data_IF_257549226978
#
_entry.id   IF_257549226978
#
_cell.length_a   1.000
_cell.length_b   1.000
_cell.length_c   1.000
_cell.angle_alpha   90.00
_cell.angle_beta   90.00
_cell.angle_gamma   90.00
#
_symmetry.space_group_name_H-M   'P 1'
#
loop_
_entity.id
_entity.type
_entity.pdbx_description
1 polymer ?
#
# COMPACT_ATOMS: atom_id res chain seq x y z
N UNK A 1 3.46 -9.66 6.38
CA UNK A 1 3.54 -10.86 5.38
C UNK A 1 3.86 -10.77 4.37
N UNK A 2 4.59 -11.42 3.61
CA UNK A 2 4.40 -11.82 1.89
C UNK A 2 4.37 -13.31 0.98
N UNK A 3 4.29 -14.06 2.36
CA UNK A 3 3.77 -15.56 1.62
C UNK A 3 2.41 -16.01 2.14
N UNK A 4 1.81 -17.14 1.68
CA UNK A 4 0.63 -17.17 2.38
C UNK A 4 0.12 -17.45 3.71
N UNK A 5 -1.11 -17.15 3.38
CA UNK A 5 -2.23 -17.23 4.90
C UNK A 5 -1.86 -18.88 5.42
N UNK A 6 -1.77 -18.87 6.56
CA UNK A 6 -1.63 -20.72 7.14
C UNK A 6 -3.19 -21.02 7.03
N UNK A 7 -3.52 -22.05 7.25
CA UNK A 7 -5.40 -21.98 7.20
C UNK A 7 -5.03 -23.31 7.63
N UNK A 8 -5.56 -23.39 9.07
CA UNK A 8 -5.84 -24.74 9.57
C UNK A 8 -7.45 -25.12 9.30
N UNK A 9 -7.72 -26.24 8.61
CA UNK A 9 -9.07 -26.42 7.79
C UNK A 9 -9.70 -27.28 9.24
N UNK A 10 -9.62 -27.91 10.16
CA UNK A 10 -10.16 -28.32 11.44
C UNK A 10 -10.97 -27.15 12.19
N UNK A 11 -10.08 -26.15 11.97
CA UNK A 11 -10.21 -25.13 12.86
C UNK A 11 -11.13 -24.14 12.18
N UNK A 12 -10.97 -24.35 10.73
CA UNK A 12 -12.44 -23.61 9.70
C UNK A 12 -13.32 -24.41 10.38
N UNK A 13 -13.87 -25.56 10.14
CA UNK A 13 -14.50 -26.38 10.28
C UNK A 13 -15.43 -26.28 11.82
N UNK A 14 -14.81 -26.36 12.89
CA UNK A 14 -14.98 -25.56 14.50
C UNK A 14 -15.77 -24.35 14.32
N UNK A 15 -15.25 -22.99 13.44
CA UNK A 15 -16.14 -21.58 13.05
C UNK A 15 -17.69 -22.30 12.18
N UNK A 16 -17.44 -23.07 11.36
CA UNK A 16 -18.86 -23.28 10.91
C UNK A 16 -19.69 -24.19 11.57
N UNK A 17 -19.44 -25.34 12.48
CA UNK A 17 -19.69 -25.81 13.57
C UNK A 17 -20.40 -25.33 14.58
N UNK A 18 -20.00 -23.81 15.05
CA UNK A 18 -20.15 -23.14 15.77
C UNK A 18 -19.79 -23.35 17.10
N UNK A 19 -18.42 -24.30 17.22
CA UNK A 19 -17.66 -24.34 18.46
C UNK A 19 -16.85 -23.34 18.39
N UNK A 20 -16.27 -22.28 17.84
CA UNK A 20 -15.82 -21.35 17.98
C UNK A 20 -16.16 -19.93 17.40
N UNK A 21 -16.51 -19.16 18.13
CA UNK A 21 -17.19 -18.00 18.43
C UNK A 21 -16.68 -16.78 16.90
N UNK A 22 -17.21 -16.46 15.95
CA UNK A 22 -16.65 -15.35 15.04
C UNK A 22 -16.05 -13.99 15.52
N UNK A 23 -14.76 -13.63 15.03
CA UNK A 23 -14.10 -12.61 15.44
C UNK A 23 -13.80 -12.27 17.20
N UNK A 24 -13.06 -13.48 17.90
CA UNK A 24 -13.04 -13.75 19.22
C UNK A 24 -14.14 -13.67 19.50
N UNK A 25 -14.97 -13.50 19.69
CA UNK A 25 -16.54 -13.09 20.21
C UNK A 25 -16.84 -12.02 20.80
N UNK A 26 -16.11 -11.03 19.91
CA UNK A 26 -16.59 -9.17 19.74
C UNK A 26 -17.96 -9.10 19.23
N UNK A 27 -18.92 -9.63 19.13
CA UNK A 27 -19.97 -8.91 18.88
C UNK A 27 -21.36 -9.92 19.47
N UNK A 28 -20.98 -10.48 21.06
CA UNK A 28 -21.15 -11.69 21.45
C UNK A 28 -22.55 -10.68 22.35
N UNK A 29 -22.68 -9.52 22.14
CA UNK A 29 -23.11 -8.60 22.82
C UNK A 29 -24.87 -8.34 21.98
N UNK A 30 -24.86 -8.99 20.82
CA UNK A 30 -26.53 -9.08 20.10
C UNK A 30 -26.58 -10.13 18.84
N UNK A 31 -27.64 -10.69 19.07
CA UNK A 31 -27.66 -11.87 18.35
C UNK A 31 -27.25 -11.52 16.70
N UNK A 32 -27.02 -12.09 16.37
CA UNK A 32 -26.38 -11.85 14.72
C UNK A 32 -26.97 -13.06 13.87
N UNK A 33 -27.61 -14.28 14.32
CA UNK A 33 -27.53 -15.51 14.02
C UNK A 33 -26.42 -16.69 13.70
N UNK A 34 -26.59 -17.48 13.35
CA UNK A 34 -25.37 -18.24 13.45
C UNK A 34 -23.75 -18.15 12.57
N UNK A 35 -23.28 -18.41 12.22
CA UNK A 35 -22.00 -17.97 11.58
C UNK A 35 -22.05 -18.31 10.36
N UNK A 36 -21.79 -17.87 9.02
CA UNK A 36 -22.18 -18.02 7.76
C UNK A 36 -20.36 -17.57 7.56
N UNK A 37 -19.75 -18.34 7.18
CA UNK A 37 -18.75 -18.28 6.33
C UNK A 37 -18.82 -17.34 4.83
N UNK A 38 -20.13 -17.91 4.39
CA UNK A 38 -20.30 -17.11 2.73
C UNK A 38 -20.22 -16.12 3.05
N UNK A 39 -21.31 -15.43 4.27
CA UNK A 39 -21.77 -13.53 4.17
C UNK A 39 -20.60 -13.32 4.87
N UNK A 40 -20.24 -13.98 5.74
CA UNK A 40 -19.29 -12.81 7.29
C UNK A 40 -17.52 -13.18 6.44
N UNK A 41 -16.75 -13.92 5.68
CA UNK A 41 -15.75 -14.02 5.30
C UNK A 41 -15.15 -13.90 3.53
N UNK A 42 -16.10 -14.87 3.04
CA UNK A 42 -15.83 -14.89 1.47
C UNK A 42 -16.42 -14.07 1.06
N UNK A 43 -17.78 -13.87 0.68
CA UNK A 43 -18.49 -12.59 0.60
C UNK A 43 -18.07 -10.60 0.61
N UNK A 44 -17.29 -10.79 1.73
CA UNK A 44 -16.58 -9.86 2.55
C UNK A 44 -15.21 -9.68 2.11
N UNK A 45 -14.64 -10.67 1.29
CA UNK A 45 -12.76 -10.13 1.31
C UNK A 45 -12.86 -9.12 -0.11
N UNK A 46 -12.28 -8.44 0.18
CA UNK A 46 -12.41 -6.81 -0.52
C UNK A 46 -11.75 -7.13 -2.44
N UNK A 47 -10.92 -8.50 -2.32
CA UNK A 47 -10.40 -8.60 -3.73
C UNK A 47 -10.92 -10.09 -4.37
N UNK A 48 -12.06 -10.62 -3.06
CA UNK A 48 -12.76 -11.80 -3.93
C UNK A 48 -11.99 -13.39 -4.05
N UNK A 49 -10.59 -13.27 -3.23
CA UNK A 49 -9.23 -14.03 -3.22
C UNK A 49 -9.88 -15.46 -2.87
N UNK A 50 -10.93 -15.64 -2.33
CA UNK A 50 -11.30 -16.53 -1.24
C UNK A 50 -12.38 -17.16 -1.93
N UNK A 51 -12.48 -18.57 -1.53
CA UNK A 51 -13.40 -19.74 -2.03
C UNK A 51 -13.53 -20.95 -0.81
N UNK A 52 -14.88 -21.58 -0.73
CA UNK A 52 -15.27 -22.65 0.49
C UNK A 52 -16.16 -23.32 -0.59
N UNK A 53 -15.27 -24.32 -0.60
CA UNK A 53 -16.32 -25.30 -1.50
C UNK A 53 -15.97 -27.02 -0.69
N UNK A 54 -16.43 -27.74 -0.49
CA UNK A 54 -16.35 -29.24 -0.25
C UNK A 54 -16.25 -29.02 1.53
N UNK A 55 -16.68 -27.94 2.05
CA UNK A 55 -15.72 -27.82 3.63
C UNK A 55 -14.60 -27.06 3.64
N UNK A 56 -13.65 -27.07 2.73
CA UNK A 56 -12.11 -26.13 2.87
C UNK A 56 -12.34 -25.09 1.99
N UNK A 57 -11.31 -24.20 3.60
CA UNK A 57 -11.30 -22.93 2.78
C UNK A 57 -9.97 -22.95 2.01
N UNK A 58 -9.98 -22.22 0.37
CA UNK A 58 -9.40 -21.78 -0.04
C UNK A 58 -8.63 -20.45 -0.36
N UNK A 59 -7.41 -19.73 -0.33
CA UNK A 59 -7.26 -18.55 -0.37
C UNK A 59 -6.40 -18.37 -1.68
N UNK A 60 -6.69 -17.61 -2.56
CA UNK A 60 -5.99 -17.25 -3.65
C UNK A 60 -4.70 -16.07 -3.16
N UNK A 61 -3.70 -16.27 -2.55
CA UNK A 61 -2.84 -15.23 -1.61
C UNK A 61 -2.21 -14.53 -2.91
N UNK A 62 -1.96 -14.85 -4.21
CA UNK A 62 -1.47 -14.05 -5.21
C UNK A 62 -2.65 -12.00 -5.09
N UNK A 63 -4.05 -12.87 -4.93
CA UNK A 63 -4.25 -11.76 -4.86
C UNK A 63 -5.54 -10.86 -3.91
N UNK A 64 -4.35 -11.46 -2.59
CA UNK A 64 -4.75 -10.99 -1.33
C UNK A 64 -3.52 -9.74 -1.10
N UNK A 65 -5.09 -8.92 -0.63
CA UNK A 65 -4.16 -7.42 -0.30
C UNK A 65 -4.11 -7.46 1.05
N UNK A 66 -3.99 -8.52 1.93
CA UNK A 66 -3.27 -8.65 3.11
C UNK A 66 -4.26 -7.55 4.88
N UNK A 67 -5.53 -7.46 3.98
CA UNK A 67 -6.60 -6.45 4.39
C UNK A 67 -6.93 -7.06 6.30
N UNK A 68 -6.42 -8.15 6.38
CA UNK A 68 -6.31 -8.69 7.74
C UNK A 68 -8.56 -9.30 8.01
N UNK A 69 -8.94 -8.98 7.13
CA UNK A 69 -10.70 -8.92 7.57
C UNK A 69 -10.70 -10.98 8.11
N UNK A 70 -10.54 -11.69 6.85
CA UNK A 70 -10.47 -13.05 7.47
C UNK A 70 -10.01 -13.46 8.29
N UNK A 71 -8.53 -12.82 8.82
CA UNK A 71 -7.68 -13.46 10.00
C UNK A 71 -8.46 -12.94 11.44
N UNK A 72 -8.92 -11.69 11.25
CA UNK A 72 -9.59 -11.07 12.28
C UNK A 72 -11.10 -11.94 12.67
N UNK A 73 -11.57 -12.50 11.76
CA UNK A 73 -13.21 -12.89 11.90
C UNK A 73 -12.77 -14.29 12.41
N UNK A 74 -11.47 -15.22 11.65
CA UNK A 74 -11.40 -16.27 12.34
C UNK A 74 -10.01 -16.43 12.57
N UNK A 75 -9.82 -15.62 13.96
CA UNK A 75 -7.85 -15.79 14.37
C UNK A 75 -7.60 -17.15 14.90
N UNK A 76 -8.34 -18.03 15.29
CA UNK A 76 -8.06 -19.45 15.37
C UNK A 76 -7.21 -20.43 14.27
N UNK A 77 -8.46 -20.10 13.49
CA UNK A 77 -7.79 -20.73 12.10
C UNK A 77 -6.88 -20.70 10.83
N UNK A 78 -7.28 -18.90 11.01
CA UNK A 78 -6.01 -18.29 9.81
C UNK A 78 -5.16 -17.16 10.37
N UNK A 79 -3.81 -17.81 10.21
CA UNK A 79 -3.08 -17.06 10.81
C UNK A 79 -1.76 -16.57 9.51
N UNK A 80 -1.41 -15.14 10.35
CA UNK A 80 -0.40 -14.69 9.03
C UNK A 80 0.78 -15.43 8.62
N UNK A 81 1.44 -15.13 7.61
CA UNK A 81 2.34 -16.11 6.94
C UNK A 81 3.60 -15.49 7.85
N UNK A 82 4.95 -16.31 7.55
CA UNK A 82 5.90 -16.39 8.02
C UNK A 82 7.36 -15.69 7.59
N UNK A 83 6.97 -15.29 6.32
CA UNK A 83 7.54 -14.36 5.33
C UNK A 83 7.49 -12.74 6.27
N UNK A 84 7.53 -12.84 7.37
CA UNK A 84 7.45 -10.98 8.07
C UNK A 84 8.57 -9.87 7.43
N UNK A 85 7.65 -8.94 7.30
CA UNK A 85 8.48 -7.41 7.41
C UNK A 85 6.96 -6.57 7.01
N UNK A 86 7.26 -4.97 7.19
CA UNK A 86 6.43 -3.81 7.30
C UNK A 86 6.17 -3.03 6.01
N UNK A 87 5.25 -2.19 5.98
CA UNK A 87 5.33 -1.37 4.62
C UNK A 87 5.64 -0.22 5.61
N UNK A 88 6.54 0.74 4.42
CA UNK A 88 6.75 2.69 5.19
C UNK A 88 5.48 2.94 4.16
N UNK A 89 5.00 4.09 5.26
CA UNK A 89 4.04 4.99 4.44
C UNK A 89 4.61 6.66 4.86
N UNK A 90 4.39 7.50 4.57
CA UNK A 90 5.16 8.75 4.57
C UNK A 90 4.14 9.73 4.38
N UNK A 91 4.40 10.99 5.25
CA UNK A 91 3.46 12.15 4.61
C UNK A 91 2.41 12.49 6.04
N UNK A 92 1.90 11.52 6.49
CA UNK A 92 0.51 11.85 7.26
C UNK A 92 0.33 13.04 8.48
N UNK A 93 -0.91 14.14 7.92
CA UNK A 93 -0.39 15.32 9.04
C UNK A 93 -2.09 15.90 9.59
N UNK A 94 -1.85 16.27 10.70
CA UNK A 94 -3.16 17.07 10.75
C UNK A 94 -3.66 17.81 9.64
N UNK A 95 -4.50 19.15 9.68
CA UNK A 95 -5.10 19.80 8.57
C UNK A 95 -4.54 20.79 8.34
N UNK A 96 -3.58 21.51 9.20
CA UNK A 96 -3.19 23.06 9.17
C UNK A 96 -1.38 22.59 8.58
N UNK A 97 -1.03 23.12 7.51
CA UNK A 97 -1.54 23.95 6.51
C UNK A 97 -2.61 23.75 5.44
N UNK A 98 -2.26 22.69 4.63
CA UNK A 98 -2.77 22.22 3.12
C UNK A 98 -3.43 20.76 3.32
N UNK A 99 -4.00 20.90 4.35
CA UNK A 99 -5.17 19.87 4.34
C UNK A 99 -4.99 18.61 5.17
N UNK A 100 -5.79 17.84 5.95
CA UNK A 100 -5.31 16.95 6.34
C UNK A 100 -4.99 15.54 4.91
N UNK A 101 -3.82 14.92 5.95
CA UNK A 101 -3.03 13.78 4.95
C UNK A 101 -3.03 12.12 5.81
N UNK A 102 -3.55 11.06 5.41
CA UNK A 102 -3.14 9.62 5.77
C UNK A 102 -1.51 9.43 5.34
N UNK A 103 -0.84 8.75 5.53
CA UNK A 103 0.44 8.15 4.84
C UNK A 103 0.12 7.42 3.81
N UNK A 104 0.65 7.98 2.44
CA UNK A 104 1.27 7.24 1.14
C UNK A 104 2.16 6.43 1.63
N UNK A 105 1.87 5.44 0.98
CA UNK A 105 2.82 4.11 0.97
C UNK A 105 3.93 4.32 -0.34
N UNK A 106 5.38 4.56 0.76
CA UNK A 106 6.57 4.21 0.00
C UNK A 106 7.13 3.42 -0.03
N UNK A 107 7.35 2.37 0.85
CA UNK A 107 8.20 1.44 0.58
C UNK A 107 7.16 0.19 0.86
N UNK A 108 6.87 -0.91 -0.10
CA UNK A 108 5.64 -1.69 -0.12
C UNK A 108 6.15 -3.00 0.75
N UNK A 109 7.12 -3.43 1.07
CA UNK A 109 7.69 -4.22 1.86
C UNK A 109 9.23 -4.42 2.44
N UNK A 110 9.71 -4.21 3.29
CA UNK A 110 10.67 -4.12 3.80
C UNK A 110 10.91 -5.15 5.28
N UNK A 111 12.08 -5.77 5.37
CA UNK A 111 12.16 -6.97 6.85
C UNK A 111 12.31 -5.89 7.91
N UNK A 112 11.73 -6.17 8.70
CA UNK A 112 12.49 -5.50 10.36
C UNK A 112 12.72 -6.33 11.29
N UNK A 113 13.88 -6.38 10.96
CA UNK A 113 14.83 -7.28 11.70
C UNK A 113 16.01 -6.49 12.45
N UNK A 114 15.90 -6.47 13.35
CA UNK A 114 17.20 -5.34 14.17
C UNK A 114 18.53 -6.25 13.79
N UNK A 115 19.28 -5.24 13.62
CA UNK A 115 19.25 -3.80 14.08
C UNK A 115 18.57 -2.32 13.00
N UNK A 116 17.81 -2.95 12.26
CA UNK A 116 16.34 -2.46 11.78
C UNK A 116 17.43 -1.20 10.41
N UNK A 117 18.55 -1.67 9.73
CA UNK A 117 19.28 -0.56 9.06
C UNK A 117 18.72 -0.05 8.02
N UNK A 118 18.13 -1.22 7.08
CA UNK A 118 17.13 -1.11 5.87
C UNK A 118 16.27 0.28 5.94
N UNK A 119 15.74 -0.04 7.21
CA UNK A 119 14.44 1.39 7.48
C UNK A 119 15.14 2.27 7.93
N UNK A 120 16.24 2.27 9.03
CA UNK A 120 16.98 3.55 8.96
C UNK A 120 17.53 4.35 7.56
N UNK A 121 18.18 3.45 7.01
CA UNK A 121 18.44 3.98 5.96
C UNK A 121 17.67 5.05 4.85
N UNK A 122 16.61 4.76 5.06
CA UNK A 122 15.08 5.34 4.59
C UNK A 122 15.07 6.68 5.27
N UNK A 123 14.71 6.20 6.61
CA UNK A 123 14.62 7.28 7.18
C UNK A 123 15.36 8.28 6.98
N UNK A 124 16.83 7.91 7.41
CA UNK A 124 17.94 9.04 6.81
C UNK A 124 17.87 10.21 5.40
N UNK A 125 17.42 9.23 4.59
CA UNK A 125 17.41 9.72 3.23
C UNK A 125 16.33 10.44 3.05
N UNK A 126 14.80 10.06 3.69
CA UNK A 126 13.98 10.96 3.67
C UNK A 126 14.10 12.76 4.45
N UNK A 127 14.92 12.14 5.91
CA UNK A 127 15.45 13.48 6.40
C UNK A 127 16.38 14.65 5.99
N UNK A 128 17.39 14.10 5.01
CA UNK A 128 18.80 14.75 4.28
C UNK A 128 17.67 15.68 3.23
N UNK A 129 16.61 15.01 2.96
CA UNK A 129 16.16 15.68 1.53
C UNK A 129 15.00 16.82 1.61
N UNK A 130 14.15 15.99 3.44
CA UNK A 130 13.25 17.19 3.84
C UNK A 130 14.00 18.27 4.78
N UNK A 131 15.22 18.38 5.52
CA UNK A 131 16.14 19.16 5.97
C UNK A 131 16.57 20.42 5.11
N UNK A 132 16.64 19.45 3.91
CA UNK A 132 17.05 20.61 3.03
C UNK A 132 16.76 21.55 2.17
N UNK A 133 15.75 20.81 1.72
CA UNK A 133 14.56 21.26 1.15
C UNK A 133 12.63 22.25 1.59
N UNK A 134 13.02 21.30 2.64
CA UNK A 134 11.43 21.99 3.64
C UNK A 134 11.24 23.45 3.63
N UNK A 135 10.44 24.34 3.53
CA UNK A 135 10.30 25.00 4.20
C UNK A 135 9.97 25.28 5.69
N UNK A 136 10.05 26.78 6.15
CA UNK A 136 9.75 27.13 7.39
C UNK A 136 8.42 26.32 7.54
N UNK A 137 8.41 25.30 9.01
CA UNK A 137 7.35 24.44 9.51
C UNK A 137 6.40 23.84 8.61
N UNK A 138 6.93 23.66 7.13
CA UNK A 138 6.30 22.88 6.14
C UNK A 138 6.58 21.26 6.48
N UNK A 139 5.56 20.70 6.69
CA UNK A 139 5.07 18.90 7.17
C UNK A 139 5.92 18.08 5.75
N UNK A 140 6.41 17.14 6.17
CA UNK A 140 7.05 16.27 5.02
C UNK A 140 5.74 16.02 4.11
N UNK A 141 4.48 15.52 4.46
CA UNK A 141 3.43 15.58 3.36
C UNK A 141 3.29 16.69 2.74
N UNK A 142 3.32 18.04 3.31
CA UNK A 142 2.79 19.15 2.19
C UNK A 142 4.53 19.32 1.38
N UNK A 143 5.82 19.13 1.90
CA UNK A 143 6.69 18.99 0.14
C UNK A 143 7.05 17.98 -0.67
N UNK A 144 6.11 16.35 -0.19
CA UNK A 144 5.57 15.71 -0.88
C UNK A 144 4.37 16.33 -2.09
N UNK A 145 3.44 16.68 -1.37
CA UNK A 145 3.03 17.60 -2.28
C UNK A 145 3.18 18.62 -3.52
N UNK A 146 4.32 19.60 -2.77
CA UNK A 146 4.85 20.61 -3.18
C UNK A 146 5.73 20.03 -4.40
N UNK A 147 7.14 19.15 -3.71
CA UNK A 147 7.60 18.77 -5.19
C UNK A 147 7.56 17.46 -5.67
N UNK A 148 5.98 16.73 -5.84
CA UNK A 148 5.96 15.87 -6.03
C UNK A 148 6.12 14.79 -5.80
N UNK A 149 5.56 13.15 -5.09
CA UNK A 149 6.02 11.96 -5.56
C UNK A 149 7.51 11.43 -5.78
N UNK A 150 7.23 11.35 -7.11
CA UNK A 150 8.56 11.04 -7.85
C UNK A 150 9.92 11.95 -7.03
N UNK A 151 9.84 13.12 -6.62
CA UNK A 151 10.83 13.33 -5.99
C UNK A 151 11.53 12.70 -4.63
N UNK A 152 10.47 12.24 -3.64
CA UNK A 152 10.21 10.95 -2.68
C UNK A 152 11.14 9.64 -3.07
N UNK A 153 10.89 9.53 -4.11
CA UNK A 153 11.63 8.20 -4.70
C UNK A 153 12.28 8.36 -4.94
N UNK A 154 12.71 9.53 -5.29
CA UNK A 154 14.32 9.90 -6.37
C UNK A 154 15.30 10.00 -5.24
N UNK A 155 14.55 10.76 -3.48
CA UNK A 155 15.43 10.59 -2.53
C UNK A 155 15.63 9.63 -2.35
N UNK A 156 14.64 8.43 -1.97
CA UNK A 156 15.04 7.43 -1.25
C UNK A 156 15.82 6.34 -2.27
N UNK A 157 15.93 6.61 -3.46
CA UNK A 157 16.78 5.72 -4.26
C UNK A 157 15.47 4.40 -4.45
N UNK A 158 14.04 4.43 -4.41
CA UNK A 158 13.21 4.04 -4.35
C UNK A 158 12.48 3.85 -5.65
N UNK A 159 12.76 3.02 -7.10
CA UNK A 159 12.23 2.89 -8.01
C UNK A 159 10.38 2.75 -8.34
N UNK A 160 9.81 3.83 -9.24
CA UNK A 160 8.12 3.87 -9.04
C UNK A 160 7.82 2.39 -9.48
N UNK A 161 6.88 2.19 -8.72
CA UNK A 161 5.97 0.61 -8.91
C UNK A 161 4.41 1.02 -9.02
N UNK A 162 3.48 0.17 -9.39
CA UNK A 162 1.69 0.80 -9.71
C UNK A 162 1.42 0.51 -8.38
N UNK A 163 2.04 0.07 -6.96
CA UNK A 163 1.88 -0.21 -5.50
C UNK A 163 1.63 1.48 -5.30
N UNK A 164 2.45 2.16 -5.67
CA UNK A 164 2.58 3.80 -4.85
C UNK A 164 1.42 4.73 -5.70
N UNK A 165 0.33 4.30 -6.23
CA UNK A 165 -0.73 4.84 -6.79
C UNK A 165 -1.85 4.17 -6.21
N UNK A 166 -3.09 4.93 -5.89
CA UNK A 166 -4.33 4.00 -6.07
C UNK A 166 -5.20 3.77 -7.58
N UNK A 167 -4.48 5.36 -8.38
CA UNK A 167 -4.51 5.28 -9.74
C UNK A 167 -3.46 6.15 -10.14
N UNK A 168 -3.48 5.77 -11.90
CA UNK A 168 -2.56 7.13 -12.63
C UNK A 168 -3.09 8.19 -12.64
N UNK A 169 -2.38 9.19 -13.06
CA UNK A 169 -2.38 10.53 -13.07
C UNK A 169 -4.01 11.11 -14.58
N UNK A 170 -5.14 11.27 -14.72
CA UNK A 170 -5.57 11.24 -15.87
C UNK A 170 -5.77 12.93 -16.56
N UNK A 171 -4.47 13.62 -15.78
CA UNK A 171 -4.03 14.75 -16.50
C UNK A 171 -3.14 15.01 -17.61
N UNK A 172 -2.61 15.56 -18.54
CA UNK A 172 -2.15 14.82 -19.47
C UNK A 172 -0.03 15.70 -19.39
N UNK A 173 -0.38 16.63 -18.20
CA UNK A 173 0.66 17.73 -18.17
C UNK A 173 2.33 16.58 -17.24
N UNK A 174 2.73 15.73 -18.55
CA UNK A 174 3.47 14.99 -17.57
C UNK A 174 5.18 16.03 -18.54
N UNK A 175 5.47 15.87 -16.86
CA UNK A 175 6.85 16.16 -16.90
C UNK A 175 7.97 14.95 -17.49
N UNK A 176 8.91 15.79 -18.64
CA UNK A 176 9.93 14.10 -18.80
C UNK A 176 11.38 15.63 -18.60
N UNK A 177 12.27 14.26 -18.06
CA UNK A 177 13.23 15.15 -18.15
C UNK A 177 14.46 15.38 -19.43
N UNK A 178 15.16 16.22 -19.72
CA UNK A 178 16.02 16.84 -20.83
C UNK A 178 16.23 15.46 -21.48
N UNK A 179 17.18 15.08 -20.26
CA UNK A 179 18.03 13.90 -20.88
C UNK A 179 17.05 12.35 -21.25
N UNK A 180 15.39 12.22 -21.57
CA UNK A 180 14.93 11.29 -21.62
C UNK A 180 14.43 11.81 -23.04
N UNK A 181 14.45 13.08 -23.43
CA UNK A 181 13.85 13.03 -24.86
C UNK A 181 14.64 13.66 -25.89
N UNK A 182 14.64 12.68 -26.82
CA UNK A 182 15.64 12.78 -28.41
C UNK A 182 16.15 14.06 -28.90
N UNK A 183 17.22 14.57 -28.68
CA UNK A 183 17.33 15.89 -29.04
C UNK A 183 17.41 17.09 -27.95
N UNK A 184 16.97 16.34 -26.73
CA UNK A 184 17.28 17.69 -25.58
C UNK A 184 15.88 19.12 -25.96
N UNK A 185 16.41 20.04 -25.41
CA UNK A 185 15.30 21.23 -25.27
C UNK A 185 15.78 22.29 -26.33
N UNK A 186 17.30 22.50 -26.29
CA UNK A 186 17.78 23.78 -27.18
C UNK A 186 17.11 23.47 -28.10
N UNK A 187 17.00 24.25 -28.71
CA UNK A 187 15.99 24.55 -29.93
C UNK A 187 15.96 25.78 -30.49
N UNK A 188 16.59 25.66 -31.90
CA UNK A 188 16.61 27.02 -32.70
C UNK A 188 15.47 27.34 -34.08
N UNK A 189 14.60 28.17 -33.42
CA UNK A 189 13.43 28.70 -34.35
C UNK A 189 13.68 29.18 -35.65
N UNK A 190 14.88 28.97 -35.62
CA UNK A 190 15.05 29.28 -37.45
C UNK A 190 14.86 27.57 -38.40
N UNK A 191 15.65 26.84 -37.74
CA UNK A 191 15.81 25.30 -38.40
C UNK A 191 14.27 24.73 -38.03
N UNK A 192 13.16 25.14 -37.65
CA UNK A 192 12.13 24.81 -37.96
C UNK A 192 11.44 25.57 -38.39
N UNK A 193 11.65 26.79 -38.81
CA UNK A 193 11.08 27.87 -39.87
C UNK A 193 11.47 27.38 -41.12
N UNK A 194 12.38 26.59 -41.70
CA UNK A 194 12.78 25.84 -43.00
C UNK A 194 11.71 24.73 -43.31
N UNK A 195 10.90 24.56 -42.58
CA UNK A 195 10.00 23.49 -43.02
C UNK A 195 8.46 23.86 -42.85
N UNK A 196 8.58 25.09 -41.55
CA UNK A 196 6.89 25.59 -41.71
C UNK A 196 6.76 26.89 -42.06
N UNK A 197 5.98 27.21 -42.95
CA UNK A 197 5.48 28.66 -43.30
C UNK A 197 4.95 29.46 -42.25
N UNK A 198 5.16 30.63 -41.94
CA UNK A 198 4.44 31.15 -40.78
C UNK A 198 3.20 31.88 -41.10
#
# INVERSE_FOLDING_TARGET
WKDDIKIDQEAVAGYVGGEFAPNAGAHSGRDWGKFDIQKEVVGLCPTGCMAYEDGKLAINNKECTRCMHCINVMPRALHIGDERGVSMLAGAKAPILDGAQMGSLLVPFIKAEEPYDEIKEIIEAVWDWWMEEGKNRERLGELIKRQGFQKLLEATNIKPVPQHVQEPRHNPYIFWKEEEVEGGWQRDINEFRKYHQR
#
